data_IF_970665094268
#
_entry.id   IF_970665094268
#
_cell.length_a   1.000
_cell.length_b   1.000
_cell.length_c   1.000
_cell.angle_alpha   90.00
_cell.angle_beta   90.00
_cell.angle_gamma   90.00
#
_symmetry.space_group_name_H-M   'P 1'
#
loop_
_entity.id
_entity.type
_entity.pdbx_description
1 polymer ?
#
# COMPACT_ATOMS: atom_id res chain seq x y z
N UNK A 1 -30.31 -12.94 32.04
CA UNK A 1 -30.84 -11.57 31.79
C UNK A 1 -29.93 -10.57 30.82
N UNK A 2 -28.80 -10.53 31.60
CA UNK A 2 -28.12 -9.54 30.73
C UNK A 2 -27.64 -9.38 29.36
N UNK A 3 -27.56 -10.74 29.25
CA UNK A 3 -27.32 -11.22 27.58
C UNK A 3 -28.55 -10.77 26.87
N UNK A 4 -29.82 -11.67 26.89
CA UNK A 4 -30.86 -10.98 26.53
C UNK A 4 -30.98 -9.58 26.04
N UNK A 5 -30.53 -8.70 27.13
CA UNK A 5 -30.97 -7.15 26.66
C UNK A 5 -29.89 -6.41 26.01
N UNK A 6 -28.83 -6.71 25.88
CA UNK A 6 -27.53 -6.58 24.80
C UNK A 6 -27.89 -7.06 23.62
N UNK A 7 -28.42 -8.80 23.04
CA UNK A 7 -28.68 -8.44 21.84
C UNK A 7 -30.53 -7.70 21.31
N UNK A 8 -31.31 -7.56 22.56
CA UNK A 8 -32.01 -6.84 22.06
C UNK A 8 -31.75 -5.37 21.65
N UNK A 9 -31.28 -4.86 22.08
CA UNK A 9 -30.63 -3.43 21.92
C UNK A 9 -29.31 -3.33 20.71
N UNK A 10 -29.15 -4.39 20.58
CA UNK A 10 -28.25 -4.18 19.25
C UNK A 10 -29.05 -4.81 18.34
N UNK A 11 -29.91 -5.37 18.15
CA UNK A 11 -31.07 -6.25 17.13
C UNK A 11 -32.11 -4.54 16.84
N UNK A 12 -32.51 -4.02 17.90
CA UNK A 12 -33.20 -2.55 17.55
C UNK A 12 -32.39 -1.44 17.03
N UNK A 13 -31.18 -1.46 17.33
CA UNK A 13 -30.25 -0.63 16.63
C UNK A 13 -30.11 -1.06 14.87
N UNK A 14 -29.82 -2.08 14.68
CA UNK A 14 -30.23 -2.41 13.61
C UNK A 14 -30.98 -2.32 12.68
N UNK A 15 -32.31 -2.74 12.95
CA UNK A 15 -33.37 -2.31 12.51
C UNK A 15 -33.41 -1.10 12.03
N UNK A 16 -32.87 0.41 13.08
CA UNK A 16 -33.45 1.22 12.93
C UNK A 16 -32.32 1.47 11.52
N UNK A 17 -30.80 1.37 11.39
CA UNK A 17 -30.40 1.36 10.06
C UNK A 17 -30.46 0.46 9.00
N UNK A 18 -31.54 -0.38 9.30
CA UNK A 18 -31.98 -1.15 8.09
C UNK A 18 -32.85 -0.24 7.73
N UNK A 19 -34.15 0.55 8.48
CA UNK A 19 -35.27 1.16 8.00
C UNK A 19 -34.96 2.89 7.32
N UNK A 20 -33.41 2.75 7.64
CA UNK A 20 -32.77 4.51 7.66
C UNK A 20 -32.14 4.06 5.91
N UNK A 21 -31.48 3.24 5.85
CA UNK A 21 -30.60 3.19 4.49
C UNK A 21 -32.24 2.30 3.42
N UNK A 22 -32.55 1.69 3.52
CA UNK A 22 -33.54 0.69 2.52
C UNK A 22 -34.92 0.82 2.83
N UNK A 23 -35.22 1.78 3.75
CA UNK A 23 -36.78 2.19 3.88
C UNK A 23 -37.29 0.88 5.05
N UNK A 24 -38.68 1.25 5.16
CA UNK A 24 -39.63 0.92 6.69
C UNK A 24 -40.16 -0.60 5.90
N UNK A 25 -39.87 -0.99 4.61
CA UNK A 25 -40.60 -2.52 4.36
C UNK A 25 -39.24 -3.11 4.50
N UNK A 26 -39.22 -4.27 5.36
CA UNK A 26 -38.64 -5.18 5.94
C UNK A 26 -38.16 -6.41 5.27
N UNK A 27 -38.97 -6.22 3.89
CA UNK A 27 -38.55 -7.60 2.51
C UNK A 27 -37.01 -6.61 1.96
N UNK A 28 -37.15 -5.58 2.02
CA UNK A 28 -35.98 -5.04 1.40
C UNK A 28 -34.82 -5.30 2.68
N UNK A 29 -34.41 -5.72 3.37
CA UNK A 29 -33.57 -5.32 4.65
C UNK A 29 -33.00 -7.15 4.29
N UNK A 30 -31.55 -6.96 4.82
CA UNK A 30 -31.09 -8.27 4.68
C UNK A 30 -31.39 -9.45 4.96
N UNK A 31 -31.22 -10.71 4.51
CA UNK A 31 -32.41 -11.76 4.74
C UNK A 31 -31.93 -12.45 6.19
N UNK A 32 -30.91 -12.09 6.98
CA UNK A 32 -30.76 -12.49 8.24
C UNK A 32 -30.61 -11.82 9.08
N UNK A 33 -31.05 -10.20 8.65
CA UNK A 33 -31.59 -9.04 9.51
C UNK A 33 -33.03 -8.86 9.79
N UNK A 34 -33.39 -9.82 9.98
CA UNK A 34 -35.33 -9.58 9.22
C UNK A 34 -35.64 -10.29 10.78
N UNK A 35 -36.38 -9.52 11.21
CA UNK A 35 -37.46 -9.91 12.60
C UNK A 35 -37.59 -11.21 12.95
N UNK A 36 -38.25 -12.53 11.96
CA UNK A 36 -37.90 -13.98 12.12
C UNK A 36 -36.47 -14.64 12.89
N UNK A 37 -35.24 -14.12 12.44
CA UNK A 37 -34.19 -14.18 12.84
C UNK A 37 -33.63 -14.05 14.03
N UNK A 38 -33.79 -14.56 15.24
CA UNK A 38 -33.07 -14.25 16.59
C UNK A 38 -32.04 -14.12 17.10
N UNK A 39 -31.34 -15.05 16.02
CA UNK A 39 -29.92 -15.60 16.82
C UNK A 39 -28.99 -14.19 15.86
N UNK A 40 -28.46 -13.14 16.12
CA UNK A 40 -27.23 -12.25 15.73
C UNK A 40 -26.40 -13.00 15.06
N UNK A 41 -25.63 -14.30 16.28
CA UNK A 41 -24.39 -14.57 14.90
C UNK A 41 -24.46 -15.15 14.30
N UNK A 42 -25.47 -14.78 13.47
CA UNK A 42 -26.28 -15.87 12.03
C UNK A 42 -26.14 -14.57 11.02
N UNK A 43 -26.94 -13.22 11.58
CA UNK A 43 -26.69 -12.02 10.36
C UNK A 43 -25.61 -11.74 9.98
N UNK A 44 -25.25 -12.06 8.81
CA UNK A 44 -24.13 -11.94 7.53
C UNK A 44 -24.00 -10.58 7.91
N UNK A 45 -22.78 -9.55 7.80
CA UNK A 45 -21.76 -8.51 6.98
C UNK A 45 -21.50 -7.66 8.83
N UNK A 46 -22.02 -9.08 9.48
CA UNK A 46 -21.78 -8.72 10.78
C UNK A 46 -20.83 -9.05 11.94
N UNK A 47 -19.89 -8.35 12.76
CA UNK A 47 -18.75 -8.83 13.39
C UNK A 47 -19.21 -8.86 14.91
N UNK A 48 -18.57 -9.48 15.90
CA UNK A 48 -19.16 -9.72 17.34
C UNK A 48 -17.86 -10.21 18.15
N UNK A 49 -17.73 -9.11 18.82
CA UNK A 49 -17.02 -9.49 19.78
C UNK A 49 -17.92 -10.78 20.99
N UNK A 50 -17.32 -11.78 21.40
CA UNK A 50 -17.91 -12.72 22.15
C UNK A 50 -16.78 -13.25 23.18
N UNK A 51 -17.44 -13.40 24.49
CA UNK A 51 -16.99 -13.91 25.42
C UNK A 51 -16.39 -15.39 25.78
N UNK A 52 -15.88 -15.86 27.18
CA UNK A 52 -15.37 -17.08 27.45
C UNK A 52 -16.14 -18.07 27.12
N UNK A 53 -17.59 -17.80 27.00
CA UNK A 53 -18.50 -18.81 26.97
C UNK A 53 -19.20 -18.65 24.97
N UNK A 54 -18.63 -18.03 24.09
CA UNK A 54 -19.35 -17.49 22.99
C UNK A 54 -20.60 -16.57 23.22
N UNK A 55 -20.88 -16.45 24.54
CA UNK A 55 -21.85 -15.21 24.29
C UNK A 55 -21.77 -14.09 23.62
N UNK A 56 -22.35 -13.10 22.92
CA UNK A 56 -22.18 -11.66 22.55
C UNK A 56 -21.84 -10.60 23.35
N UNK A 57 -20.89 -9.85 23.60
CA UNK A 57 -20.01 -8.75 24.18
C UNK A 57 -20.74 -7.67 23.72
N UNK A 58 -20.09 -7.39 22.66
CA UNK A 58 -20.95 -6.21 21.62
C UNK A 58 -20.88 -6.21 19.84
N UNK A 59 -20.90 -5.55 19.33
CA UNK A 59 -20.85 -5.39 17.73
C UNK A 59 -19.63 -4.99 17.69
N UNK A 60 -18.92 -5.33 16.71
CA UNK A 60 -17.55 -4.52 16.56
C UNK A 60 -17.45 -3.80 15.07
N UNK A 61 -18.33 -4.76 14.09
CA UNK A 61 -18.06 -4.10 12.62
C UNK A 61 -19.10 -4.18 12.13
N UNK A 62 -19.39 -3.11 11.61
CA UNK A 62 -20.72 -3.76 10.35
C UNK A 62 -19.87 -3.22 8.84
N UNK A 63 -20.38 -4.48 7.69
CA UNK A 63 -19.96 -4.44 6.79
C UNK A 63 -21.26 -4.24 5.67
N UNK A 64 -21.27 -2.92 5.07
CA UNK A 64 -22.38 -2.52 4.08
C UNK A 64 -21.78 -2.93 2.83
N UNK A 65 -22.18 -4.03 2.27
CA UNK A 65 -22.14 -4.06 0.64
C UNK A 65 -23.01 -3.73 -0.13
N UNK A 66 -23.08 -3.80 -1.57
CA UNK A 66 -23.94 -3.78 -2.72
C UNK A 66 -24.88 -4.75 -2.83
N UNK A 67 -24.68 -5.82 -2.72
CA UNK A 67 -25.31 -7.42 -2.30
C UNK A 67 -26.66 -7.07 -1.59
N UNK A 68 -26.37 -6.37 -0.02
CA UNK A 68 -27.47 -6.63 1.12
C UNK A 68 -27.72 -5.48 1.59
N UNK A 69 -27.10 -4.12 0.88
CA UNK A 69 -27.81 -2.59 1.07
C UNK A 69 -27.69 -1.88 -0.63
N UNK A 70 -28.33 -2.99 -1.22
CA UNK A 70 -28.03 -1.97 -2.54
C UNK A 70 -29.06 -0.64 -2.83
N UNK A 71 -28.14 0.02 -3.23
CA UNK A 71 -28.65 1.18 -3.65
C UNK A 71 -28.32 2.10 -2.84
N UNK A 72 -28.24 2.16 -1.61
CA UNK A 72 -27.74 2.75 0.05
C UNK A 72 -26.71 3.95 -0.54
N UNK A 73 -27.09 5.33 -0.32
CA UNK A 73 -26.70 6.70 -0.51
C UNK A 73 -25.69 6.99 0.15
N UNK A 74 -26.60 7.07 1.46
CA UNK A 74 -26.05 7.57 2.64
C UNK A 74 -25.59 6.60 3.81
N UNK A 75 -24.85 6.50 4.88
CA UNK A 75 -24.48 5.48 5.61
C UNK A 75 -25.24 6.63 6.93
N UNK A 76 -26.35 5.42 7.46
CA UNK A 76 -27.30 5.71 8.05
C UNK A 76 -27.17 6.67 9.49
N UNK A 77 -27.20 7.68 10.12
CA UNK A 77 -26.64 8.12 11.26
C UNK A 77 -27.06 7.27 12.24
N UNK A 78 -27.80 6.51 13.08
CA UNK A 78 -28.29 5.38 13.56
C UNK A 78 -26.91 4.76 13.94
N UNK A 79 -25.67 4.97 12.72
CA UNK A 79 -24.35 3.95 12.56
C UNK A 79 -23.75 4.54 13.75
N UNK A 80 -23.72 5.77 13.64
CA UNK A 80 -22.86 6.88 14.70
C UNK A 80 -22.75 6.77 15.99
N UNK A 81 -24.34 5.99 16.70
CA UNK A 81 -24.76 5.71 17.80
C UNK A 81 -24.76 4.85 18.65
N UNK A 82 -23.91 3.31 18.10
CA UNK A 82 -23.51 2.27 18.37
C UNK A 82 -22.48 2.64 19.11
N UNK A 83 -22.34 2.28 20.57
CA UNK A 83 -21.36 3.11 21.88
C UNK A 83 -20.37 2.08 21.35
N UNK A 84 -20.42 0.61 21.14
CA UNK A 84 -19.21 0.00 21.06
C UNK A 84 -18.58 -0.48 19.77
N UNK A 85 -19.14 0.13 18.46
CA UNK A 85 -18.78 -0.01 17.27
C UNK A 85 -17.17 0.41 17.32
N UNK A 86 -16.73 -0.50 16.79
CA UNK A 86 -14.69 -0.04 16.15
C UNK A 86 -14.88 -0.27 14.92
N UNK A 87 -15.87 -0.53 13.89
CA UNK A 87 -14.84 -0.68 12.32
C UNK A 87 -16.40 -0.65 11.64
N UNK A 88 -16.46 0.23 10.27
CA UNK A 88 -17.00 0.01 9.41
C UNK A 88 -17.04 -0.07 8.13
N UNK A 89 -17.05 -0.74 7.14
CA UNK A 89 -17.00 -1.41 5.70
C UNK A 89 -17.80 -0.78 4.93
N UNK A 90 -17.61 -0.04 4.12
CA UNK A 90 -18.75 0.36 3.11
C UNK A 90 -17.96 -0.05 1.73
N UNK A 91 -18.14 -1.09 1.06
CA UNK A 91 -17.95 -1.59 -0.53
C UNK A 91 -19.39 -1.95 -1.51
N UNK A 92 -18.81 -2.10 -2.55
CA UNK A 92 -19.07 -2.17 -4.01
C UNK A 92 -20.86 -1.76 -3.93
N UNK A 93 -20.92 -0.34 -3.44
CA UNK A 93 -22.04 0.75 -3.21
C UNK A 93 -22.26 1.55 -4.51
N UNK A 94 -21.86 2.23 -5.71
CA UNK A 94 -21.58 2.76 -6.79
C UNK A 94 -22.55 4.15 -6.55
N UNK A 95 -23.89 3.96 -5.75
CA UNK A 95 -24.77 4.84 -5.73
C UNK A 95 -24.52 5.80 -4.35
N UNK A 96 -23.38 4.99 -3.51
CA UNK A 96 -22.97 5.39 -2.14
C UNK A 96 -21.93 6.85 -1.96
N UNK A 97 -22.55 7.98 -1.70
CA UNK A 97 -22.09 9.45 -2.06
C UNK A 97 -21.71 9.87 -0.22
N UNK A 98 -22.51 9.78 0.93
CA UNK A 98 -22.57 10.45 1.79
C UNK A 98 -21.75 9.67 3.34
N UNK A 99 -21.28 10.07 4.02
CA UNK A 99 -21.68 10.11 5.52
C UNK A 99 -22.52 11.04 6.04
N UNK A 100 -23.20 10.50 7.46
CA UNK A 100 -24.09 11.58 8.39
C UNK A 100 -22.67 12.80 8.63
N UNK A 101 -23.84 13.78 9.22
CA UNK A 101 -22.52 15.02 9.74
C UNK A 101 -22.52 14.37 11.59
N UNK A 102 -23.06 13.35 11.76
CA UNK A 102 -22.78 13.09 13.45
C UNK A 102 -21.79 12.28 13.50
N UNK A 103 -20.34 11.70 12.44
CA UNK A 103 -19.63 11.01 12.68
C UNK A 103 -18.64 11.23 13.88
N UNK A 104 -18.77 12.07 14.10
CA UNK A 104 -17.85 13.00 15.68
C UNK A 104 -18.56 11.84 16.85
N UNK A 105 -19.77 11.70 16.98
CA UNK A 105 -20.22 11.04 18.29
C UNK A 105 -20.20 9.42 18.09
N UNK A 106 -19.54 8.61 16.61
CA UNK A 106 -19.00 7.37 16.71
C UNK A 106 -17.51 6.97 17.30
N UNK A 107 -17.51 5.78 18.30
CA UNK A 107 -16.26 4.97 19.03
C UNK A 107 -15.23 4.78 17.39
N UNK A 108 -15.89 4.70 16.68
CA UNK A 108 -14.97 4.27 15.37
C UNK A 108 -13.35 4.35 15.50
N UNK A 109 -12.65 3.19 15.56
CA UNK A 109 -11.44 3.41 15.01
C UNK A 109 -10.63 3.15 13.57
N UNK A 110 -11.81 3.09 12.81
CA UNK A 110 -11.89 1.98 11.31
C UNK A 110 -13.07 2.21 10.57
N UNK A 111 -12.60 3.15 9.35
CA UNK A 111 -13.61 3.36 8.13
C UNK A 111 -12.87 2.57 6.75
N UNK A 112 -13.41 1.47 6.72
CA UNK A 112 -13.53 1.85 4.73
C UNK A 112 -14.24 1.44 4.20
N UNK A 113 -14.28 2.57 3.23
CA UNK A 113 -15.23 2.75 1.79
C UNK A 113 -14.11 2.46 0.54
N UNK A 114 -14.92 1.05 -0.19
CA UNK A 114 -13.87 1.08 -1.14
C UNK A 114 -15.20 1.13 -2.42
N UNK A 115 -15.01 0.98 -3.65
CA UNK A 115 -15.51 1.43 -5.01
C UNK A 115 -16.93 1.70 -4.68
N UNK A 116 -17.37 2.99 -4.63
CA UNK A 116 -18.44 3.79 -4.08
C UNK A 116 -18.34 5.05 -4.86
N UNK A 117 -19.04 5.50 -4.82
CA UNK A 117 -19.62 7.00 -5.12
C UNK A 117 -19.37 8.30 -4.16
N UNK A 118 -18.49 8.06 -3.07
CA UNK A 118 -18.23 8.75 -2.22
C UNK A 118 -17.10 10.04 -2.70
N UNK A 119 -17.62 10.91 -2.38
CA UNK A 119 -17.17 11.84 -2.84
C UNK A 119 -16.70 13.54 -1.82
N UNK A 120 -17.05 13.46 -0.76
CA UNK A 120 -16.49 14.07 0.34
C UNK A 120 -16.86 13.87 1.76
N UNK A 121 -15.72 13.97 2.67
CA UNK A 121 -15.99 13.91 4.11
C UNK A 121 -17.13 14.96 4.60
N UNK A 122 -17.82 14.15 5.46
CA UNK A 122 -19.00 15.09 5.70
C UNK A 122 -18.39 16.40 7.39
N UNK A 123 -19.46 16.82 7.61
CA UNK A 123 -19.28 18.19 8.70
C UNK A 123 -18.53 17.53 9.85
N UNK A 124 -17.72 18.07 10.71
CA UNK A 124 -17.15 17.15 11.88
C UNK A 124 -16.29 15.73 11.98
N UNK A 125 -16.44 15.49 10.78
CA UNK A 125 -15.23 14.39 10.70
C UNK A 125 -13.83 14.29 11.25
N UNK A 126 -13.39 15.64 10.98
CA UNK A 126 -12.37 15.85 11.73
C UNK A 126 -12.04 15.87 13.34
N UNK A 127 -13.56 15.40 13.83
CA UNK A 127 -13.76 15.63 15.12
C UNK A 127 -13.63 14.30 15.72
N UNK A 128 -13.39 12.94 15.25
CA UNK A 128 -13.68 11.81 15.48
C UNK A 128 -12.53 11.36 16.43
N UNK A 129 -12.55 11.09 17.41
CA UNK A 129 -11.34 11.11 18.65
C UNK A 129 -10.34 10.12 18.30
N UNK A 130 -11.20 8.68 17.75
CA UNK A 130 -10.28 7.22 18.34
C UNK A 130 -9.96 6.60 16.81
N UNK A 131 -10.64 7.40 15.65
CA UNK A 131 -10.26 7.09 13.92
C UNK A 131 -8.94 7.08 14.00
N UNK A 132 -8.27 5.88 13.61
CA UNK A 132 -7.02 5.31 13.58
C UNK A 132 -6.31 5.05 11.88
N UNK A 133 -8.06 4.00 11.30
CA UNK A 133 -7.92 3.93 9.90
C UNK A 133 -8.64 4.34 9.36
N UNK A 134 -8.34 5.20 8.34
CA UNK A 134 -9.44 5.93 7.24
C UNK A 134 -8.71 5.23 5.75
N UNK A 135 -9.31 4.61 5.31
CA UNK A 135 -9.64 3.76 3.90
C UNK A 135 -10.57 4.38 3.41
N UNK A 136 -10.54 4.82 1.72
CA UNK A 136 -11.24 5.46 0.36
C UNK A 136 -10.87 5.17 -0.47
N UNK A 137 -11.19 3.79 -0.86
CA UNK A 137 -10.41 3.16 -1.99
C UNK A 137 -11.21 3.21 -3.59
N UNK A 138 -10.83 3.60 -4.50
CA UNK A 138 -11.76 3.39 -5.43
C UNK A 138 -13.26 4.09 -5.68
N UNK A 139 -13.10 5.34 -5.34
CA UNK A 139 -13.87 6.25 -4.93
C UNK A 139 -14.54 7.32 -5.78
N UNK A 140 -14.37 8.55 -5.73
CA UNK A 140 -14.78 9.84 -6.34
C UNK A 140 -14.26 10.87 -5.51
N UNK A 141 -13.44 10.61 -4.26
CA UNK A 141 -13.13 12.10 -3.92
C UNK A 141 -11.90 13.22 -4.76
N UNK A 142 -12.07 14.27 -5.04
CA UNK A 142 -11.14 15.13 -5.45
C UNK A 142 -10.20 16.13 -4.92
N UNK A 143 -10.77 15.89 -3.05
CA UNK A 143 -9.73 16.71 -2.46
C UNK A 143 -9.98 16.03 -1.22
N UNK A 144 -8.53 16.36 -0.22
CA UNK A 144 -8.42 15.97 1.12
C UNK A 144 -8.80 17.59 1.72
N UNK A 145 -9.60 17.53 2.09
CA UNK A 145 -10.10 19.03 3.27
C UNK A 145 -8.77 19.30 4.14
N UNK A 146 -8.47 20.00 4.50
CA UNK A 146 -7.48 20.50 5.64
C UNK A 146 -7.47 20.14 6.57
N UNK A 147 -9.03 20.71 7.03
CA UNK A 147 -9.45 20.03 8.56
C UNK A 147 -9.51 18.64 8.95
N UNK A 148 -9.04 17.99 8.00
CA UNK A 148 -8.74 16.65 8.03
C UNK A 148 -7.55 16.50 9.05
N UNK A 149 -6.85 17.79 9.12
CA UNK A 149 -5.46 17.39 9.84
C UNK A 149 -5.73 17.69 11.50
N UNK A 150 -7.12 17.58 11.60
CA UNK A 150 -7.24 17.93 13.05
C UNK A 150 -7.43 16.39 13.39
N UNK A 151 -7.56 14.96 12.72
CA UNK A 151 -7.67 13.84 13.29
C UNK A 151 -6.77 13.70 14.29
N UNK A 152 -6.71 13.58 15.57
CA UNK A 152 -5.82 13.48 16.65
C UNK A 152 -4.81 11.74 16.80
N UNK A 153 -5.36 10.79 15.97
CA UNK A 153 -5.30 9.53 16.35
C UNK A 153 -4.94 9.03 15.04
N UNK A 154 -5.15 9.29 13.89
CA UNK A 154 -5.03 8.71 12.77
C UNK A 154 -3.67 8.07 12.46
N UNK A 155 -3.82 7.03 12.05
CA UNK A 155 -1.90 6.17 11.87
C UNK A 155 -2.04 5.49 10.30
N UNK A 156 -2.89 4.82 9.90
CA UNK A 156 -3.03 4.39 8.70
C UNK A 156 -3.99 4.87 7.31
N UNK A 157 -3.89 5.54 6.49
CA UNK A 157 -4.24 6.22 5.40
C UNK A 157 -4.23 5.58 3.94
N UNK A 158 -5.13 5.52 3.88
CA UNK A 158 -5.02 4.75 2.41
C UNK A 158 -6.19 5.33 1.37
N UNK A 159 -6.02 6.67 0.56
CA UNK A 159 -6.73 7.39 -0.47
C UNK A 159 -6.62 6.85 -1.97
N UNK A 160 -6.34 5.49 -2.35
CA UNK A 160 -6.15 5.08 -3.44
C UNK A 160 -7.33 5.50 -4.42
N UNK A 161 -6.94 5.44 -5.79
CA UNK A 161 -8.20 4.80 -6.90
C UNK A 161 -9.04 5.97 -6.38
N UNK A 162 -8.33 7.65 -6.60
CA UNK A 162 -9.57 8.56 -6.36
C UNK A 162 -8.55 9.71 -7.24
N UNK A 163 -9.98 10.78 -7.42
CA UNK A 163 -9.15 11.87 -8.34
C UNK A 163 -8.27 13.03 -7.40
N UNK A 164 -7.67 12.69 -6.55
CA UNK A 164 -6.98 14.03 -5.69
C UNK A 164 -5.48 14.64 -6.27
N UNK A 165 -5.44 15.34 -6.42
CA UNK A 165 -4.30 16.64 -7.26
C UNK A 165 -3.30 16.94 -6.41
N UNK A 166 -3.73 17.15 -4.86
CA UNK A 166 -2.37 17.46 -4.42
C UNK A 166 -3.14 16.55 -2.66
N UNK A 167 -1.87 17.01 -2.82
CA UNK A 167 -1.23 16.76 -0.69
C UNK A 167 -1.36 17.84 0.37
N UNK A 168 -2.29 18.18 0.62
CA UNK A 168 -2.21 19.83 1.77
C UNK A 168 -1.06 19.22 2.86
N UNK A 169 -0.34 20.52 2.56
CA UNK A 169 0.93 20.57 3.51
C UNK A 169 0.34 20.76 5.05
N UNK A 170 -1.32 20.88 5.27
CA UNK A 170 -1.36 21.09 6.74
C UNK A 170 -1.39 19.87 6.84
N UNK A 171 -1.47 18.98 6.28
CA UNK A 171 -1.87 16.91 6.78
C UNK A 171 -0.16 16.81 7.06
N UNK A 172 0.40 17.06 6.25
CA UNK A 172 1.31 16.32 6.15
C UNK A 172 2.65 17.26 7.80
N UNK A 173 2.15 18.71 8.08
CA UNK A 173 2.53 19.21 9.18
C UNK A 173 1.91 18.48 10.53
N UNK A 174 0.74 18.05 10.59
CA UNK A 174 -0.06 17.79 11.89
C UNK A 174 -0.23 16.34 11.91
N UNK A 175 -0.02 15.68 10.68
CA UNK A 175 -0.63 13.75 10.74
C UNK A 175 0.20 13.06 11.31
N UNK A 176 1.46 13.73 12.70
CA UNK A 176 2.85 13.38 13.17
C UNK A 176 2.82 11.70 13.63
N UNK A 177 1.27 11.17 13.49
CA UNK A 177 1.27 9.86 14.67
C UNK A 177 0.84 9.01 13.29
N UNK A 178 0.78 9.35 12.21
CA UNK A 178 0.79 8.29 10.85
C UNK A 178 1.77 7.85 10.90
N UNK A 179 1.69 6.28 10.39
CA UNK A 179 2.67 4.96 9.94
C UNK A 179 2.78 4.13 8.72
N UNK A 180 1.74 4.91 7.93
CA UNK A 180 1.36 4.53 6.82
C UNK A 180 0.42 5.11 5.86
N UNK A 181 0.87 5.74 4.85
CA UNK A 181 0.06 6.73 3.38
C UNK A 181 0.19 6.50 2.00
N UNK A 182 -0.87 5.59 1.95
CA UNK A 182 -1.25 5.12 0.58
C UNK A 182 -2.03 6.04 -0.08
N UNK A 183 -1.45 6.66 -1.50
CA UNK A 183 -2.02 7.40 -2.23
C UNK A 183 -2.09 6.52 -3.92
N UNK A 184 -2.25 5.37 -3.78
CA UNK A 184 -2.24 4.91 -5.62
C UNK A 184 -2.91 4.91 -6.45
N UNK A 185 -2.96 5.33 -8.02
CA UNK A 185 -3.80 6.01 -8.73
C UNK A 185 -4.59 6.89 -8.28
N UNK A 186 -4.08 7.93 -8.02
CA UNK A 186 -4.04 9.14 -7.76
C UNK A 186 -4.43 10.10 -8.81
N UNK A 187 -4.55 11.80 -8.87
CA UNK A 187 -4.01 12.37 -9.70
C UNK A 187 -2.86 13.43 -9.30
N UNK A 188 -1.93 12.86 -8.50
CA UNK A 188 -0.86 13.60 -7.74
C UNK A 188 0.13 14.15 -8.84
N UNK A 189 0.63 15.23 -8.91
CA UNK A 189 1.30 16.17 -10.00
C UNK A 189 2.38 16.55 -9.03
N UNK A 190 2.54 16.29 -7.74
CA UNK A 190 3.53 17.29 -6.88
C UNK A 190 3.18 16.68 -5.28
N UNK A 191 4.56 16.44 -4.51
CA UNK A 191 4.11 16.37 -3.06
C UNK A 191 3.94 17.99 -2.36
N UNK A 192 3.89 17.85 -1.26
CA UNK A 192 4.46 19.16 -0.57
C UNK A 192 5.74 19.45 0.15
N UNK A 193 6.42 19.91 -0.25
CA UNK A 193 7.50 20.32 0.89
C UNK A 193 8.23 19.44 2.26
N UNK A 194 7.03 19.78 2.86
CA UNK A 194 7.45 19.11 4.32
C UNK A 194 6.75 17.27 4.14
N UNK A 195 6.71 16.61 3.20
CA UNK A 195 5.87 15.38 3.05
C UNK A 195 6.88 14.30 3.89
N UNK A 196 8.20 14.65 3.95
CA UNK A 196 9.34 13.93 4.94
C UNK A 196 9.51 14.28 6.22
N UNK A 197 8.54 14.75 6.82
CA UNK A 197 8.64 15.82 8.00
C UNK A 197 7.27 15.25 8.79
N UNK A 198 6.59 13.64 8.28
CA UNK A 198 5.96 12.77 8.75
C UNK A 198 6.99 11.89 9.89
N UNK A 199 7.35 11.92 10.60
CA UNK A 199 8.50 11.87 11.52
C UNK A 199 8.25 10.21 11.79
N UNK A 200 7.21 9.54 12.07
CA UNK A 200 6.37 8.33 12.21
C UNK A 200 6.02 7.57 10.63
N UNK A 201 5.87 8.11 10.01
CA UNK A 201 5.80 7.15 8.16
C UNK A 201 6.56 6.42 8.09
N UNK A 202 6.29 4.84 8.04
CA UNK A 202 7.29 3.74 7.61
C UNK A 202 7.32 3.67 6.22
N UNK A 203 5.80 4.13 5.54
CA UNK A 203 5.72 3.56 4.23
C UNK A 203 4.86 4.93 3.75
N UNK A 204 5.48 5.18 2.40
CA UNK A 204 5.01 5.94 1.44
C UNK A 204 5.06 5.44 0.05
N UNK A 205 3.46 5.01 -0.40
CA UNK A 205 3.21 4.34 -1.37
C UNK A 205 2.56 5.33 -2.40
N UNK A 206 2.74 6.04 -3.39
CA UNK A 206 2.40 6.74 -4.59
C UNK A 206 2.63 6.09 -5.58
N UNK A 207 1.99 4.76 -5.78
CA UNK A 207 2.59 3.83 -7.04
C UNK A 207 1.25 4.41 -8.03
N UNK A 208 1.98 4.79 -9.62
CA UNK A 208 0.57 4.52 -9.95
C UNK A 208 0.01 6.29 -10.58
N UNK A 209 0.64 7.29 -10.36
CA UNK A 209 0.77 8.18 -10.55
C UNK A 209 1.32 9.00 -11.24
N UNK A 210 0.88 8.81 -12.94
CA UNK A 210 1.70 9.17 -14.14
C UNK A 210 2.06 10.80 -14.18
N UNK A 211 1.22 11.45 -13.41
CA UNK A 211 1.93 13.01 -13.41
C UNK A 211 3.12 13.08 -12.02
N UNK A 212 3.21 12.35 -11.72
CA UNK A 212 4.01 12.47 -10.01
C UNK A 212 5.65 12.48 -11.03
N UNK A 213 6.45 12.92 -11.42
CA UNK A 213 7.64 12.97 -11.54
C UNK A 213 9.34 13.40 -11.07
N UNK A 214 8.57 14.11 -9.73
CA UNK A 214 9.69 14.41 -8.64
C UNK A 214 8.93 14.55 -7.28
N UNK A 215 9.96 14.45 -6.29
CA UNK A 215 10.29 14.40 -4.70
C UNK A 215 10.62 15.78 -4.13
N UNK A 216 10.09 16.36 -3.45
CA UNK A 216 10.64 17.15 -2.32
C UNK A 216 11.94 16.71 -1.99
N UNK A 217 12.97 17.53 -1.79
CA UNK A 217 14.25 17.80 -1.26
C UNK A 217 13.90 16.95 -0.19
N UNK A 218 14.51 15.57 0.62
CA UNK A 218 14.65 15.05 1.69
C UNK A 218 15.84 15.68 2.59
N UNK A 219 15.00 16.24 3.90
CA UNK A 219 15.34 16.99 5.25
C UNK A 219 16.21 16.38 6.26
N UNK A 220 16.10 14.91 6.31
CA UNK A 220 16.46 14.11 7.51
C UNK A 220 15.37 13.80 8.35
N UNK A 221 13.92 14.52 8.58
CA UNK A 221 13.19 14.53 9.41
C UNK A 221 12.67 13.40 10.10
N UNK A 222 12.62 12.21 8.37
CA UNK A 222 12.13 11.23 8.91
C UNK A 222 13.03 10.13 9.48
N UNK A 223 13.10 9.58 10.61
CA UNK A 223 13.95 8.36 11.27
C UNK A 223 13.39 6.95 10.50
N UNK A 224 12.31 7.08 10.56
CA UNK A 224 11.16 5.67 10.45
C UNK A 224 11.00 4.94 8.95
N UNK A 225 11.12 6.20 7.88
CA UNK A 225 10.74 5.59 6.41
C UNK A 225 11.37 4.51 6.10
N UNK A 226 10.73 3.29 6.14
CA UNK A 226 11.10 1.57 5.89
C UNK A 226 10.77 1.34 4.37
N UNK A 227 10.10 1.80 3.69
CA UNK A 227 9.12 1.56 1.99
C UNK A 227 9.19 3.21 1.23
N UNK A 228 9.18 3.40 0.01
CA UNK A 228 8.89 4.79 -0.49
C UNK A 228 8.62 3.79 -1.73
N UNK A 229 7.74 3.67 -2.50
CA UNK A 229 6.85 3.10 -3.48
C UNK A 229 6.78 3.90 -4.35
N UNK A 230 7.25 3.79 -5.90
CA UNK A 230 6.95 5.00 -6.59
C UNK A 230 6.49 4.48 -7.92
N UNK A 231 5.98 2.98 -7.87
CA UNK A 231 6.16 2.36 -9.65
C UNK A 231 5.15 3.15 -10.74
N UNK A 232 5.80 2.90 -11.51
CA UNK A 232 4.14 3.31 -12.73
C UNK A 232 3.55 5.21 -12.39
N UNK A 233 5.09 5.55 -11.86
CA UNK A 233 5.21 7.49 -11.94
C UNK A 233 5.66 7.62 -13.25
N UNK A 234 6.21 9.23 -13.35
CA UNK A 234 6.96 9.35 -14.65
C UNK A 234 8.68 9.79 -14.15
N UNK A 235 9.05 9.47 -13.23
CA UNK A 235 10.17 9.71 -12.43
C UNK A 235 11.17 9.16 -13.96
N UNK A 236 12.11 10.33 -14.30
CA UNK A 236 13.42 10.24 -15.01
C UNK A 236 14.82 9.88 -14.38
N UNK A 237 14.85 9.85 -12.94
CA UNK A 237 15.75 9.91 -12.73
C UNK A 237 15.95 9.39 -11.44
N UNK A 238 16.55 8.53 -9.98
CA UNK A 238 15.69 7.86 -8.83
C UNK A 238 16.03 9.96 -8.00
N UNK A 239 15.26 9.68 -7.07
CA UNK A 239 15.12 10.71 -6.34
C UNK A 239 16.10 10.98 -5.40
N UNK A 240 16.65 12.20 -4.76
CA UNK A 240 17.78 12.77 -4.31
C UNK A 240 17.48 12.30 -2.36
N UNK A 241 17.75 10.87 -1.83
CA UNK A 241 16.78 10.79 -0.91
C UNK A 241 17.88 10.39 -0.11
N UNK A 242 19.10 11.02 0.02
CA UNK A 242 19.91 10.44 0.80
C UNK A 242 19.96 11.00 2.21
N UNK A 243 20.95 9.73 2.95
CA UNK A 243 21.11 9.91 4.76
C UNK A 243 19.29 9.48 5.09
N UNK A 244 18.50 9.13 4.06
CA UNK A 244 17.38 8.48 4.86
C UNK A 244 17.63 6.81 5.62
N UNK A 245 16.76 6.54 6.43
CA UNK A 245 17.00 4.92 7.01
C UNK A 245 16.18 4.14 5.96
N UNK A 246 16.11 4.16 4.84
CA UNK A 246 14.61 3.41 3.85
C UNK A 246 15.69 1.99 3.52
N UNK A 247 14.68 1.23 3.80
CA UNK A 247 14.88 -0.24 3.47
C UNK A 247 14.19 -0.39 2.05
N UNK A 248 13.53 0.18 1.48
CA UNK A 248 13.05 -0.19 0.62
C UNK A 248 12.56 0.66 -0.19
N UNK A 249 13.32 0.91 -1.83
CA UNK A 249 13.30 1.48 -3.05
C UNK A 249 12.64 1.34 -4.08
N UNK A 250 11.35 1.50 -4.39
CA UNK A 250 10.89 0.99 -6.03
C UNK A 250 10.14 2.29 -6.61
N UNK A 251 10.90 1.78 -7.83
CA UNK A 251 10.24 2.89 -9.29
C UNK A 251 10.23 1.64 -10.25
N UNK A 252 9.72 0.88 -10.26
CA UNK A 252 9.44 -0.05 -11.38
C UNK A 252 8.40 1.03 -12.56
N UNK A 253 8.71 0.49 -13.57
CA UNK A 253 8.32 1.03 -14.80
C UNK A 253 7.82 2.69 -15.02
N UNK A 254 8.71 3.58 -14.67
CA UNK A 254 9.15 5.04 -14.68
C UNK A 254 9.63 5.19 -16.03
N UNK A 255 10.54 6.01 -16.50
CA UNK A 255 11.11 6.82 -17.12
C UNK A 255 12.77 6.92 -17.26
N UNK A 256 13.09 6.20 -16.47
CA UNK A 256 14.74 6.27 -15.82
C UNK A 256 15.48 5.65 -17.27
N UNK A 257 16.44 6.43 -17.63
CA UNK A 257 17.05 6.35 -18.40
C UNK A 257 18.45 5.69 -18.66
N UNK A 258 19.08 7.15 -17.33
CA UNK A 258 20.57 6.88 -16.69
C UNK A 258 20.59 6.37 -15.00
N UNK A 259 21.72 5.57 -14.80
CA UNK A 259 21.44 5.90 -13.22
C UNK A 259 23.65 6.51 -12.67
N UNK A 260 23.43 7.36 -12.15
CA UNK A 260 24.66 7.85 -12.33
C UNK A 260 25.55 7.48 -10.96
N UNK A 261 26.78 7.03 -10.86
CA UNK A 261 28.01 6.81 -9.74
C UNK A 261 27.38 7.02 -8.79
N UNK A 262 26.85 8.75 -8.94
CA UNK A 262 27.12 9.99 -7.55
C UNK A 262 25.07 9.55 -6.93
N UNK A 263 24.29 9.02 -8.02
CA UNK A 263 23.08 8.82 -6.85
C UNK A 263 23.44 7.27 -6.71
N UNK A 264 23.96 6.71 -6.65
CA UNK A 264 23.91 5.22 -6.03
C UNK A 264 24.40 5.48 -5.21
N UNK A 265 25.42 6.05 -4.83
CA UNK A 265 26.48 6.48 -3.80
C UNK A 265 25.56 7.48 -2.57
N UNK A 266 24.74 8.07 -3.24
CA UNK A 266 23.68 8.81 -2.05
C UNK A 266 22.56 7.97 -1.72
N UNK A 267 22.10 6.66 -1.98
CA UNK A 267 21.69 5.72 -1.46
C UNK A 267 21.82 5.24 -0.11
N UNK A 268 20.65 5.03 1.02
CA UNK A 268 20.65 5.03 2.13
C UNK A 268 21.77 3.91 2.32
N UNK A 269 22.82 3.60 2.89
CA UNK A 269 23.27 2.62 3.46
C UNK A 269 22.56 1.43 4.51
N UNK A 270 20.96 2.11 4.83
CA UNK A 270 20.44 0.20 5.16
C UNK A 270 19.54 0.15 4.19
N UNK A 271 19.72 0.28 2.75
CA UNK A 271 18.56 -0.15 2.07
C UNK A 271 18.71 -1.54 1.74
N UNK A 272 17.81 -2.61 2.04
CA UNK A 272 17.76 -3.90 1.87
C UNK A 272 17.20 -3.97 -0.42
N UNK A 273 16.73 -3.29 -0.25
CA UNK A 273 15.32 -3.75 -1.17
C UNK A 273 15.73 -2.23 -2.48
N UNK A 274 16.35 -2.78 -3.72
CA UNK A 274 16.31 -1.46 -4.82
C UNK A 274 15.69 -2.17 -6.02
N UNK A 275 14.61 -1.70 -6.34
CA UNK A 275 13.83 -2.23 -7.55
C UNK A 275 13.40 -1.02 -8.84
N UNK A 276 13.97 -1.07 -10.05
CA UNK A 276 13.87 -0.10 -11.14
C UNK A 276 13.64 -1.04 -12.07
N UNK A 277 13.26 -1.83 -12.42
CA UNK A 277 12.32 -2.93 -13.34
C UNK A 277 11.58 -1.62 -14.03
N UNK A 278 11.56 -2.74 -15.60
CA UNK A 278 11.04 -1.55 -16.63
C UNK A 278 11.09 -0.60 -16.71
N UNK A 279 12.61 0.33 -16.68
CA UNK A 279 13.16 0.70 -17.19
C UNK A 279 14.32 1.19 -18.27
N UNK A 280 14.41 2.12 -19.06
CA UNK A 280 15.46 1.92 -20.21
C UNK A 280 16.74 2.84 -19.74
N UNK A 281 18.03 1.61 -18.43
CA UNK A 281 18.47 2.16 -17.74
C UNK A 281 19.83 2.16 -18.64
N UNK A 282 20.21 0.97 -19.68
CA UNK A 282 21.04 0.27 -20.68
C UNK A 282 22.51 -0.04 -19.80
N UNK A 283 22.88 0.61 -18.51
CA UNK A 283 23.61 0.14 -17.86
C UNK A 283 23.62 0.88 -16.61
N UNK A 284 24.57 -0.03 -15.40
CA UNK A 284 23.74 0.12 -13.97
C UNK A 284 25.07 0.02 -13.23
N UNK A 285 25.54 1.02 -12.74
CA UNK A 285 27.15 1.37 -12.27
C UNK A 285 27.29 0.88 -10.95
N UNK A 286 28.69 0.53 -10.68
CA UNK A 286 29.00 -0.17 -9.59
C UNK A 286 27.89 0.70 -8.54
N UNK A 287 27.64 -0.37 -7.03
CA UNK A 287 26.84 -0.10 -6.22
C UNK A 287 27.96 -0.41 -4.94
N UNK A 288 27.83 -0.16 -4.14
CA UNK A 288 28.85 -0.27 -2.85
C UNK A 288 27.52 -0.34 -1.62
N UNK A 289 27.49 -1.44 -1.07
CA UNK A 289 26.37 -1.67 0.02
C UNK A 289 27.01 -2.68 0.82
N UNK A 290 27.00 -2.56 1.99
CA UNK A 290 26.93 -3.46 3.49
C UNK A 290 25.51 -4.26 3.93
N UNK A 291 24.70 -3.51 3.14
CA UNK A 291 23.15 -3.96 3.74
C UNK A 291 22.27 -4.32 2.54
N UNK A 292 22.22 -4.12 1.40
CA UNK A 292 21.48 -4.76 -0.22
C UNK A 292 21.52 -6.15 -0.20
N UNK A 293 20.30 -6.52 -0.31
CA UNK A 293 19.83 -7.96 -0.37
C UNK A 293 19.14 -8.50 -1.43
N UNK A 294 18.43 -7.32 -2.19
CA UNK A 294 17.58 -7.36 -3.21
C UNK A 294 17.80 -6.38 -4.27
N UNK A 295 18.25 -6.46 -5.61
CA UNK A 295 18.45 -5.93 -6.71
C UNK A 295 17.07 -6.50 -8.01
N UNK A 296 16.58 -5.55 -7.99
CA UNK A 296 15.53 -6.04 -9.33
C UNK A 296 15.75 -4.65 -10.55
N UNK A 297 15.98 -5.23 -11.58
CA UNK A 297 17.00 -4.32 -13.16
C UNK A 297 15.76 -5.66 -14.02
N UNK A 298 14.84 -5.66 -14.00
CA UNK A 298 13.92 -6.71 -14.82
C UNK A 298 13.65 -5.49 -16.21
N UNK A 299 13.90 -6.18 -17.42
CA UNK A 299 13.72 -5.30 -18.57
C UNK A 299 14.10 -4.03 -18.42
N UNK A 300 15.20 -3.67 -18.22
CA UNK A 300 15.94 -2.29 -18.54
C UNK A 300 17.09 -2.17 -19.10
N UNK A 301 17.26 -3.02 -20.56
CA UNK A 301 18.02 -3.19 -21.25
C UNK A 301 19.46 -3.70 -21.51
N UNK A 302 19.54 -4.19 -20.00
CA UNK A 302 21.21 -4.04 -20.04
C UNK A 302 21.39 -5.10 -20.90
N UNK A 303 22.87 -4.86 -21.15
CA UNK A 303 23.72 -5.79 -21.86
C UNK A 303 24.95 -7.03 -21.09
N UNK A 304 25.26 -6.47 -19.89
CA UNK A 304 26.02 -7.10 -18.68
C UNK A 304 25.15 -7.18 -17.00
N UNK A 305 25.65 -8.07 -16.75
CA UNK A 305 25.58 -7.84 -14.89
C UNK A 305 26.32 -6.96 -14.12
N UNK A 306 25.75 -6.04 -13.81
CA UNK A 306 26.22 -5.04 -13.32
C UNK A 306 27.28 -5.43 -12.27
N UNK A 307 28.34 -5.20 -11.77
CA UNK A 307 29.71 -4.71 -10.75
C UNK A 307 28.76 -5.23 -9.43
N UNK A 308 28.77 -6.19 -8.84
CA UNK A 308 28.32 -6.95 -7.85
C UNK A 308 29.26 -6.96 -6.69
N UNK A 309 30.72 -6.73 -6.82
CA UNK A 309 32.32 -6.74 -6.28
C UNK A 309 31.79 -6.52 -4.54
N UNK A 310 31.01 -5.33 -4.46
CA UNK A 310 30.95 -4.47 -3.45
C UNK A 310 29.02 -4.64 -2.66
N UNK A 311 29.08 -5.67 -2.99
CA UNK A 311 27.44 -5.96 -2.43
C UNK A 311 27.29 -7.56 -1.97
N UNK A 312 28.54 -7.73 -0.89
CA UNK A 312 28.65 -9.25 0.02
C UNK A 312 27.15 -9.59 0.99
N UNK A 313 25.82 -8.62 0.87
CA UNK A 313 25.29 -9.08 1.68
C UNK A 313 24.13 -9.78 0.07
N UNK A 314 24.03 -9.01 -0.87
CA UNK A 314 23.27 -9.21 -1.75
C UNK A 314 22.50 -11.16 -2.05
N UNK A 315 21.96 -11.39 -2.07
CA UNK A 315 21.04 -12.04 -2.18
C UNK A 315 20.11 -12.63 -3.49
N UNK A 316 19.37 -11.89 -3.96
CA UNK A 316 18.39 -11.88 -4.85
C UNK A 316 19.18 -11.20 -5.85
N UNK A 317 19.35 -11.68 -7.56
CA UNK A 317 19.37 -10.65 -8.28
C UNK A 317 18.01 -10.79 -9.47
N UNK A 318 17.50 -10.30 -9.93
CA UNK A 318 16.32 -10.26 -10.68
C UNK A 318 17.35 -8.91 -12.21
N UNK A 319 17.25 -10.31 -13.36
CA UNK A 319 17.69 -9.52 -14.72
C UNK A 319 16.83 -10.46 -15.71
N UNK A 320 15.44 -10.29 -15.75
CA UNK A 320 14.50 -10.70 -16.13
C UNK A 320 14.59 -9.96 -17.65
N UNK A 321 14.18 -10.53 -18.91
CA UNK A 321 14.07 -9.74 -20.10
C UNK A 321 14.93 -8.62 -20.25
N UNK A 322 16.20 -9.16 -19.92
CA UNK A 322 17.21 -8.20 -20.00
C UNK A 322 18.17 -8.46 -21.89
N UNK A 323 19.62 -7.85 -21.98
CA UNK A 323 20.02 -8.15 -23.23
C UNK A 323 21.47 -9.23 -22.70
N UNK A 324 21.48 -9.78 -21.66
CA UNK A 324 22.33 -9.92 -21.16
C UNK A 324 23.21 -10.78 -21.81
N UNK A 325 24.73 -10.54 -22.44
CA UNK A 325 25.66 -12.11 -23.28
C UNK A 325 26.07 -13.11 -22.73
N UNK A 326 26.54 -12.59 -21.46
CA UNK A 326 27.40 -13.72 -20.34
C UNK A 326 27.30 -13.29 -19.25
N UNK A 327 27.88 -14.34 -18.16
CA UNK A 327 28.14 -14.54 -16.88
C UNK A 327 29.52 -15.12 -16.77
N UNK A 328 30.47 -14.06 -16.23
CA UNK A 328 31.83 -14.15 -16.01
C UNK A 328 32.21 -14.80 -15.00
N UNK A 329 33.76 -15.22 -15.17
CA UNK A 329 34.25 -16.06 -13.89
C UNK A 329 33.97 -14.85 -13.28
N UNK A 330 34.12 -15.31 -11.52
CA UNK A 330 33.96 -14.73 -10.45
C UNK A 330 32.93 -13.59 -10.11
N UNK A 331 31.79 -13.36 -11.16
CA UNK A 331 30.93 -12.25 -10.89
C UNK A 331 29.76 -12.31 -9.64
N UNK A 332 29.89 -13.04 -9.02
CA UNK A 332 29.41 -13.39 -7.70
C UNK A 332 30.39 -13.77 -6.38
N UNK A 333 31.50 -13.66 -6.67
CA UNK A 333 32.56 -14.23 -5.74
C UNK A 333 32.53 -13.38 -4.66
N UNK A 334 31.95 -12.29 -4.04
CA UNK A 334 31.62 -11.24 -3.25
C UNK A 334 30.68 -11.08 -2.80
N UNK A 335 29.51 -12.31 -3.08
CA UNK A 335 28.65 -11.71 -2.60
C UNK A 335 28.29 -13.46 -2.27
N UNK A 336 28.71 -13.12 -0.97
CA UNK A 336 28.90 -14.23 0.19
C UNK A 336 27.48 -15.12 0.19
N UNK A 337 26.32 -14.38 0.39
CA UNK A 337 24.72 -14.96 0.63
C UNK A 337 23.96 -14.99 -0.53
N UNK A 338 24.83 -15.34 -1.58
CA UNK A 338 23.47 -15.08 -3.15
C UNK A 338 23.16 -16.26 -3.35
N UNK A 339 21.74 -16.64 -3.23
CA UNK A 339 20.80 -17.60 -3.61
C UNK A 339 19.93 -17.48 -4.80
N UNK A 340 19.52 -16.09 -5.30
CA UNK A 340 18.60 -16.42 -6.44
C UNK A 340 19.01 -15.17 -7.61
N UNK A 341 19.35 -15.94 -8.86
CA UNK A 341 19.61 -15.70 -9.97
C UNK A 341 17.88 -15.61 -11.11
N UNK A 342 17.56 -14.78 -11.27
CA UNK A 342 16.64 -14.73 -12.67
C UNK A 342 17.22 -14.10 -13.98
N UNK A 343 17.76 -14.82 -15.00
CA UNK A 343 18.04 -14.54 -16.30
C UNK A 343 16.83 -14.84 -17.26
N UNK A 344 15.58 -15.05 -16.76
CA UNK A 344 14.70 -15.27 -17.73
C UNK A 344 14.68 -14.48 -18.62
N UNK A 345 13.79 -14.66 -19.98
CA UNK A 345 14.07 -14.04 -21.33
C UNK A 345 15.31 -13.02 -21.68
N UNK A 346 16.59 -13.31 -21.50
CA UNK A 346 17.99 -12.96 -22.04
C UNK A 346 18.11 -13.64 -22.78
N UNK A 347 17.63 -13.08 -24.26
CA UNK A 347 17.43 -14.07 -25.30
C UNK A 347 18.88 -14.52 -26.23
N UNK A 348 19.88 -13.78 -25.68
CA UNK A 348 21.03 -13.14 -26.25
C UNK A 348 22.24 -14.01 -25.42
N UNK A 349 21.80 -14.40 -24.41
CA UNK A 349 22.86 -15.12 -23.10
C UNK A 349 23.68 -16.35 -24.28
N UNK A 350 24.73 -16.35 -24.00
CA UNK A 350 25.65 -16.94 -25.08
C UNK A 350 26.69 -17.98 -23.69
N UNK A 351 27.17 -17.34 -22.82
CA UNK A 351 28.14 -18.07 -22.09
C UNK A 351 27.75 -17.85 -20.27
N UNK A 352 28.01 -18.89 -19.94
CA UNK A 352 27.97 -19.07 -18.53
C UNK A 352 29.05 -19.63 -17.65
N UNK A 353 29.68 -18.98 -16.73
CA UNK A 353 31.09 -19.44 -16.48
C UNK A 353 30.46 -20.22 -14.94
N UNK A 354 31.14 -21.38 -15.14
CA UNK A 354 31.25 -22.72 -13.97
C UNK A 354 31.69 -21.72 -12.76
N UNK A 355 32.33 -20.68 -12.93
CA UNK A 355 33.49 -20.30 -11.83
C UNK A 355 32.64 -18.74 -11.70
N UNK A 356 31.98 -18.59 -11.50
CA UNK A 356 31.07 -17.36 -10.98
C UNK A 356 31.08 -17.02 -10.20
N UNK A 357 31.22 -18.15 -9.20
CA UNK A 357 31.71 -17.81 -7.81
C UNK A 357 30.32 -18.07 -6.82
N UNK A 358 29.21 -19.04 -6.74
CA UNK A 358 28.63 -19.21 -6.15
C UNK A 358 28.26 -20.20 -5.40
N UNK A 359 27.31 -21.00 -4.63
CA UNK A 359 27.59 -22.01 -3.76
C UNK A 359 25.92 -22.72 -3.88
N UNK A 360 24.81 -21.84 -3.93
CA UNK A 360 23.02 -22.48 -3.80
C UNK A 360 22.81 -21.60 -4.92
N UNK A 361 22.09 -21.90 -5.43
CA UNK A 361 21.06 -21.16 -6.34
C UNK A 361 19.78 -21.84 -7.14
N UNK A 362 19.05 -20.97 -6.57
CA UNK A 362 17.68 -20.72 -7.99
C UNK A 362 18.01 -20.21 -8.64
N UNK A 363 18.29 -20.91 -10.00
CA UNK A 363 18.09 -20.84 -11.46
C UNK A 363 16.72 -20.35 -11.83
N UNK A 364 16.65 -19.09 -12.36
CA UNK A 364 14.96 -19.08 -13.40
C UNK A 364 15.75 -18.43 -14.73
N UNK A 365 16.06 -19.39 -15.83
CA UNK A 365 16.90 -19.50 -17.32
C UNK A 365 15.62 -19.99 -18.27
N UNK A 366 15.12 -19.05 -19.41
CA UNK A 366 14.55 -19.56 -20.00
C UNK A 366 14.71 -20.50 -21.01
N UNK A 367 14.66 -21.86 -21.38
CA UNK A 367 14.77 -22.43 -22.44
C UNK A 367 15.21 -21.77 -23.41
N UNK A 368 17.11 -21.38 -23.43
CA UNK A 368 17.56 -20.98 -24.88
C UNK A 368 18.00 -22.48 -25.47
N UNK A 369 18.10 -22.25 -27.14
CA UNK A 369 18.49 -23.15 -28.20
C UNK A 369 19.79 -23.22 -27.75
N UNK A 370 20.71 -22.00 -27.15
CA UNK A 370 21.97 -22.09 -28.09
C UNK A 370 23.40 -22.37 -26.58
N UNK A 371 22.87 -22.43 -25.53
CA UNK A 371 24.01 -22.09 -24.45
C UNK A 371 24.88 -23.33 -24.12
N UNK A 372 25.64 -22.87 -24.83
CA UNK A 372 27.08 -24.25 -24.81
C UNK A 372 27.32 -24.53 -23.61
N UNK A 373 26.69 -25.28 -22.46
CA UNK A 373 27.63 -26.02 -21.55
C UNK A 373 28.33 -26.35 -21.27
N UNK A 374 29.90 -25.38 -21.66
CA UNK A 374 30.67 -26.51 -20.99
C UNK A 374 30.78 -27.21 -19.49
N UNK A 375 30.32 -27.83 -19.30
CA UNK A 375 29.51 -28.57 -18.06
C UNK A 375 31.11 -29.71 -18.63
N UNK A 376 31.90 -29.25 -17.74
CA UNK A 376 33.14 -30.75 -17.56
C UNK A 376 32.90 -31.35 -16.62
N UNK A 377 32.99 -32.47 -16.02
CA UNK A 377 32.26 -32.88 -14.89
C UNK A 377 33.15 -33.01 -13.32
#
# INVERSE_FOLDING_TARGET
IRFVYINNEIRNMLFGVCAEALGNDSTKWPKSWRVENEDLLTWENLEFEVDDYGEISYLACIIFDGKTFPGMKKLPATVSLFPTLEGIQIMDIPEFEELPDNMDKSPLYSIMIMNTGFKAFPKNFEKMKNLRSLSVINSKLTELPIRLSELPEVRDVEISGNEIAEFPKELAEKWQKVVSLRMNDTKLTSLPENIFGMKKVSTFDFCDNQGLSNLPKYRGDNTYMGGLFLDNCSFTSIPEIANTRMRTLSLANNKITSVSQEVVNGLSDQLLTLILDDNKINSFPQMASSSLIELSLDNCGLTAIPDLSKLPELCVLSLNSNQILEVKDGTFTNCTKFAILDLSKNTELRTFSNHAGFTVIVFRISKQPKITRNIQA
#
